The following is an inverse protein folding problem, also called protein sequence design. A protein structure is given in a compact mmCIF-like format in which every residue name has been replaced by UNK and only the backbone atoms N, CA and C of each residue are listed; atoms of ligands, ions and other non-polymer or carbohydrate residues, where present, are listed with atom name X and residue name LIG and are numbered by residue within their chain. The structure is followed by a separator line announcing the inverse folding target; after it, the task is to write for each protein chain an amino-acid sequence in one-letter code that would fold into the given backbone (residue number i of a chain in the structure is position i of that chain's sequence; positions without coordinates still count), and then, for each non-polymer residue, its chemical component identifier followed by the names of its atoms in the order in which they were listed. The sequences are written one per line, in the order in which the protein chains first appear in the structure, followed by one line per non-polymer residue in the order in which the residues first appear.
data_IF_280081889681
#
_entry.id   IF_280081889681
#
_cell.length_a   1.000
_cell.length_b   1.000
_cell.length_c   1.000
_cell.angle_alpha   90.00
_cell.angle_beta   90.00
_cell.angle_gamma   90.00
#
_symmetry.space_group_name_H-M   'P 1'
#
loop_
_entity.id
_entity.type
_entity.pdbx_description
1 polymer ?
#
# COMPACT_ATOMS: atom_id res chain seq x y z
N UNK A 1 5.66 -2.75 -11.63
CA UNK A 1 5.87 -2.15 -10.64
C UNK A 1 5.96 -2.89 -9.50
N UNK A 2 4.82 -3.26 -8.96
CA UNK A 2 4.97 -3.87 -7.00
C UNK A 2 6.59 -4.78 -7.18
N UNK A 3 6.76 -5.54 -7.97
CA UNK A 3 8.68 -6.17 -7.91
C UNK A 3 9.58 -5.10 -8.28
N UNK A 4 9.44 -4.19 -8.85
CA UNK A 4 10.30 -2.72 -9.04
C UNK A 4 10.39 -2.30 -8.34
N UNK A 5 9.10 -1.54 -7.56
CA UNK A 5 9.33 -1.23 -6.00
C UNK A 5 10.10 -1.96 -5.09
N UNK A 6 9.72 -3.09 -5.06
CA UNK A 6 10.45 -4.13 -4.13
C UNK A 6 12.29 -4.07 -4.46
N UNK A 7 12.75 -4.21 -5.71
CA UNK A 7 13.89 -3.83 -5.99
C UNK A 7 14.82 -2.56 -5.80
N UNK A 8 13.99 -1.73 -6.00
CA UNK A 8 14.32 -0.31 -5.19
C UNK A 8 14.53 -0.16 -3.67
N UNK A 9 13.72 -0.93 -3.20
CA UNK A 9 13.60 -0.69 -1.58
C UNK A 9 14.62 -1.42 -1.14
N UNK A 10 15.06 -2.25 -1.86
CA UNK A 10 16.08 -3.67 -1.11
C UNK A 10 17.09 -4.00 -2.04
N UNK A 11 17.56 -3.04 -2.96
CA UNK A 11 18.72 -3.36 -3.57
C UNK A 11 19.65 -2.63 -3.12
N UNK A 12 21.04 -3.18 -2.63
CA UNK A 12 22.07 -2.81 -2.21
C UNK A 12 22.11 -2.83 -0.64
N UNK A 13 21.13 -3.37 -0.16
CA UNK A 13 21.01 -3.35 1.33
C UNK A 13 21.52 -4.65 1.81
N UNK A 14 22.10 -4.94 3.34
CA UNK A 14 22.73 -5.56 3.87
C UNK A 14 21.95 -7.00 3.29
N UNK A 15 20.60 -7.11 3.49
CA UNK A 15 19.91 -7.94 2.58
C UNK A 15 19.95 -8.99 1.57
N UNK A 16 19.86 -7.77 0.50
CA UNK A 16 20.12 -8.07 -1.38
C UNK A 16 21.53 -9.23 -1.55
N UNK A 17 22.21 -8.87 0.01
CA UNK A 17 23.89 -9.80 -0.16
C UNK A 17 23.49 -11.07 0.11
N UNK A 18 22.38 -11.43 0.81
CA UNK A 18 21.98 -12.87 1.14
C UNK A 18 21.78 -13.80 0.31
N UNK A 19 22.39 -15.10 0.32
CA UNK A 19 22.03 -16.07 -1.09
C UNK A 19 20.41 -16.06 -1.18
N UNK A 20 19.54 -16.06 0.03
CA UNK A 20 18.13 -16.93 0.28
C UNK A 20 17.49 -15.49 -0.57
N UNK A 21 17.82 -14.21 -0.11
CA UNK A 21 17.21 -12.85 -0.08
C UNK A 21 16.84 -12.53 -1.92
N UNK A 22 15.30 -12.41 -1.98
CA UNK A 22 15.19 -12.49 -3.47
C UNK A 22 14.95 -10.80 -4.00
N UNK A 23 15.89 -9.64 -3.76
CA UNK A 23 15.55 -8.82 -4.25
C UNK A 23 14.49 -8.25 -5.92
N UNK A 24 13.40 -8.11 -5.41
CA UNK A 24 12.51 -7.73 -6.40
C UNK A 24 11.69 -8.69 -6.70
N UNK A 25 12.06 -9.71 -6.40
CA UNK A 25 11.03 -11.41 -6.53
C UNK A 25 10.57 -11.40 -5.02
N UNK A 26 9.28 -12.41 -5.52
CA UNK A 26 8.42 -13.38 -4.25
C UNK A 26 9.41 -13.92 -3.54
N UNK A 27 8.91 -14.00 -2.49
CA UNK A 27 9.75 -14.85 -1.39
C UNK A 27 9.66 -16.77 -1.53
N UNK A 28 10.64 -17.00 -1.23
CA UNK A 28 10.83 -18.41 -1.64
C UNK A 28 10.76 -19.31 -0.10
N UNK A 29 10.90 -18.77 0.68
CA UNK A 29 10.72 -18.88 2.17
C UNK A 29 9.72 -18.95 2.77
N UNK A 30 8.92 -19.34 3.73
CA UNK A 30 8.13 -19.12 4.43
C UNK A 30 7.97 -18.29 4.85
N UNK A 31 7.12 -17.35 5.83
CA UNK A 31 7.80 -16.16 6.82
C UNK A 31 6.13 -16.20 6.92
N UNK A 32 6.46 -15.41 8.67
CA UNK A 32 5.33 -14.71 9.61
C UNK A 32 5.45 -13.38 9.83
N UNK A 33 3.93 -12.84 10.11
CA UNK A 33 3.74 -11.83 10.40
C UNK A 33 2.99 -11.58 12.04
N UNK A 34 3.33 -11.09 13.24
CA UNK A 34 2.52 -11.05 14.10
C UNK A 34 2.14 -11.93 14.98
N UNK A 35 2.98 -13.77 14.69
CA UNK A 35 2.98 -14.57 14.89
C UNK A 35 1.85 -16.02 14.12
N UNK A 36 1.59 -14.90 12.96
CA UNK A 36 1.15 -16.06 12.07
C UNK A 36 1.47 -16.00 10.46
N UNK A 37 1.06 -17.35 9.84
CA UNK A 37 1.72 -17.73 8.87
C UNK A 37 0.62 -16.74 8.00
N UNK A 38 1.62 -16.39 6.84
CA UNK A 38 1.27 -15.62 5.78
C UNK A 38 1.21 -16.73 4.21
N UNK A 39 0.78 -16.01 3.03
CA UNK A 39 0.79 -17.10 2.02
C UNK A 39 1.72 -17.87 2.01
N UNK A 40 1.70 -19.17 1.66
CA UNK A 40 2.68 -20.31 1.21
C UNK A 40 3.69 -19.72 -0.09
N UNK A 41 4.99 -19.53 0.14
CA UNK A 41 5.53 -19.34 -0.99
C UNK A 41 4.88 -19.45 -2.62
N UNK A 42 4.92 -20.79 -2.81
CA UNK A 42 4.20 -21.72 -3.93
C UNK A 42 3.03 -21.35 -4.25
N UNK A 43 1.93 -20.50 -3.66
CA UNK A 43 1.25 -19.78 -3.33
C UNK A 43 0.73 -17.99 -4.18
N UNK A 44 1.97 -17.61 -3.92
CA UNK A 44 1.85 -16.31 -3.62
C UNK A 44 1.53 -15.79 -5.26
N UNK A 45 2.55 -16.62 -6.03
CA UNK A 45 2.31 -15.91 -7.79
C UNK A 45 0.74 -15.57 -8.19
N UNK A 46 0.19 -16.56 -7.51
CA UNK A 46 -1.18 -17.22 -7.83
C UNK A 46 -2.01 -16.12 -6.85
N UNK A 47 -1.80 -16.16 -5.86
CA UNK A 47 -2.27 -15.20 -5.14
C UNK A 47 -2.39 -13.38 -5.29
N UNK A 48 -1.50 -12.98 -5.80
CA UNK A 48 -1.22 -11.76 -5.98
C UNK A 48 -1.53 -11.38 -7.43
N UNK A 49 -2.10 -12.54 -8.40
CA UNK A 49 -2.35 -12.49 -9.83
C UNK A 49 -3.76 -12.01 -9.39
N UNK A 50 -4.47 -13.15 -8.73
CA UNK A 50 -6.29 -12.81 -8.31
C UNK A 50 -6.30 -11.52 -7.65
N UNK A 51 -5.11 -10.94 -6.68
CA UNK A 51 -5.69 -9.41 -6.19
C UNK A 51 -5.40 -8.59 -7.19
N UNK A 52 -4.62 -8.54 -8.05
CA UNK A 52 -4.32 -7.53 -9.00
C UNK A 52 -5.62 -7.93 -10.00
N UNK A 53 -6.06 -8.50 -10.51
CA UNK A 53 -7.33 -8.90 -11.39
C UNK A 53 -8.52 -8.39 -11.06
N UNK A 54 -8.64 -9.26 -9.63
CA UNK A 54 -9.76 -8.27 -8.75
C UNK A 54 -9.70 -6.27 -8.94
N UNK A 55 -8.45 -5.99 -8.19
CA UNK A 55 -8.74 -4.65 -8.02
C UNK A 55 -8.29 -3.98 -9.10
N UNK A 56 -8.13 -4.20 -10.88
CA UNK A 56 -7.63 -3.42 -11.62
C UNK A 56 -9.19 -3.39 -12.57
N UNK A 57 -9.81 -4.14 -11.86
CA UNK A 57 -11.39 -4.20 -12.57
C UNK A 57 -11.72 -2.83 -12.44
N UNK A 58 -12.29 -1.61 -13.14
CA UNK A 58 -13.09 -0.83 -12.70
C UNK A 58 -12.91 0.38 -12.70
N UNK A 59 -13.74 1.54 -12.86
CA UNK A 59 -13.25 3.16 -12.53
C UNK A 59 -12.73 3.41 -10.98
N UNK A 60 -12.86 4.39 -11.09
CA UNK A 60 -11.97 5.28 -9.74
C UNK A 60 -12.54 4.16 -8.56
N UNK A 61 -11.11 3.76 -7.54
CA UNK A 61 -11.48 3.08 -6.06
C UNK A 61 -11.60 4.71 -5.18
N UNK A 62 -12.29 4.10 -4.19
CA UNK A 62 -12.93 4.62 -3.05
C UNK A 62 -11.63 4.36 -1.54
N UNK A 63 -11.60 4.80 -0.70
CA UNK A 63 -10.74 4.44 0.17
C UNK A 63 -10.98 3.05 0.83
N UNK A 64 -12.39 2.72 1.17
CA UNK A 64 -12.35 1.05 1.02
C UNK A 64 -12.01 0.01 0.70
N UNK A 65 -11.83 0.29 -0.54
CA UNK A 65 -11.52 -0.43 -1.77
C UNK A 65 -10.25 -0.64 -1.89
N UNK A 66 -9.08 1.42 -2.00
CA UNK A 66 -7.66 0.44 -1.34
C UNK A 66 -7.55 0.06 -0.24
N UNK A 67 -8.18 0.21 1.20
CA UNK A 67 -7.62 -0.56 2.30
C UNK A 67 -7.65 -1.78 1.88
N UNK A 68 -8.96 -2.43 1.85
CA UNK A 68 -9.31 -3.42 1.32
C UNK A 68 -8.33 -4.60 0.52
N UNK A 69 -7.87 -3.78 -0.64
CA UNK A 69 -6.59 -4.60 -1.76
C UNK A 69 -5.06 -4.47 -0.73
N UNK A 70 -4.96 -3.51 0.03
CA UNK A 70 -4.01 -2.73 1.00
C UNK A 70 -3.85 -4.31 1.89
N UNK A 71 -5.23 -4.44 3.13
CA UNK A 71 -5.15 -6.07 3.91
C UNK A 71 -4.31 -7.01 2.86
N UNK A 72 -5.44 -6.98 1.99
CA UNK A 72 -5.10 -8.49 1.20
C UNK A 72 -3.96 -8.76 0.79
N UNK A 73 -2.95 -7.38 0.31
CA UNK A 73 -1.29 -7.32 -0.13
C UNK A 73 -0.88 -8.01 1.18
N UNK A 74 -0.94 -7.22 2.31
CA UNK A 74 -0.41 -7.87 3.59
C UNK A 74 -0.72 -9.02 3.69
N UNK A 75 -1.92 -9.26 4.00
CA UNK A 75 -1.85 -11.03 4.36
C UNK A 75 -1.45 -12.27 3.32
N UNK A 76 -1.06 -11.66 1.81
CA UNK A 76 -0.29 -12.55 1.07
C UNK A 76 1.45 -11.96 1.29
N UNK A 77 1.93 -11.38 1.94
CA UNK A 77 3.17 -11.24 2.58
C UNK A 77 4.23 -11.39 1.07
N UNK A 78 4.40 -10.77 0.08
CA UNK A 78 4.86 -11.62 -0.94
C UNK A 78 6.40 -11.78 -1.24
N UNK A 79 6.74 -10.94 -0.47
CA UNK A 79 8.23 -10.65 -0.49
C UNK A 79 8.87 -10.76 1.00
N UNK A 80 9.89 -11.79 0.88
CA UNK A 80 10.96 -12.31 2.00
C UNK A 80 10.70 -11.11 3.46
N UNK A 81 11.17 -9.74 2.79
CA UNK A 81 11.11 -8.49 3.80
C UNK A 81 10.55 -7.76 2.90
N UNK A 82 10.07 -6.27 3.63
CA UNK A 82 9.55 -4.88 2.66
C UNK A 82 8.40 -4.90 2.63
N UNK A 83 7.52 -5.38 3.02
CA UNK A 83 6.34 -5.97 2.41
C UNK A 83 5.07 -4.47 3.14
N UNK A 84 5.32 -4.59 4.30
CA UNK A 84 4.52 -3.31 4.63
C UNK A 84 4.90 -2.01 4.15
N UNK A 85 6.61 -1.37 3.89
CA UNK A 85 6.62 -0.39 3.37
C UNK A 85 6.06 -0.67 1.79
N UNK A 86 6.08 -1.50 1.21
CA UNK A 86 6.26 -1.36 -0.26
C UNK A 86 4.11 -1.42 0.26
N UNK A 87 3.49 -2.37 0.40
CA UNK A 87 2.33 -1.94 0.75
C UNK A 87 1.79 -0.65 1.02
N UNK A 88 1.92 0.68 1.83
CA UNK A 88 1.96 1.28 2.13
C UNK A 88 2.28 2.52 1.59
N UNK A 89 2.73 2.43 0.37
CA UNK A 89 3.80 3.26 -0.67
C UNK A 89 2.68 2.66 -1.80
N UNK A 90 2.42 1.39 -2.11
CA UNK A 90 0.87 1.02 -2.88
C UNK A 90 -0.12 1.94 -2.43
N UNK A 91 -0.35 1.68 -1.07
CA UNK A 91 -1.48 2.75 -0.56
C UNK A 91 -1.71 3.93 -0.67
N UNK A 92 -0.79 4.36 -0.70
CA UNK A 92 -0.75 5.80 -0.91
C UNK A 92 -0.39 6.63 -2.53
N UNK A 93 -0.05 5.68 -3.56
CA UNK A 93 -0.04 5.98 -4.74
C UNK A 93 -1.55 5.71 -5.06
N UNK A 94 -2.08 4.58 -4.68
CA UNK A 94 -3.64 4.27 -4.78
C UNK A 94 -4.40 5.69 -4.75
N UNK A 95 -4.18 6.59 -3.59
CA UNK A 95 -5.04 7.72 -3.22
C UNK A 95 -4.59 8.53 -3.87
N UNK A 96 -3.32 9.12 -4.52
CA UNK A 96 -3.13 10.07 -5.68
C UNK A 96 -3.95 9.73 -6.64
N UNK A 97 -3.75 8.62 -7.26
CA UNK A 97 -4.53 7.84 -8.68
C UNK A 97 -5.76 8.39 -9.17
N UNK A 98 -6.49 7.99 -7.59
CA UNK A 98 -8.28 7.78 -7.68
C UNK A 98 -8.80 9.17 -6.95
N UNK A 99 -8.06 10.23 -6.94
CA UNK A 99 -8.41 11.24 -6.06
C UNK A 99 -8.73 11.43 -4.77
N UNK A 100 -8.18 10.20 -3.69
CA UNK A 100 -8.59 10.34 -2.88
C UNK A 100 -7.41 10.88 -1.59
N UNK A 101 -7.34 11.64 -0.67
CA UNK A 101 -6.31 12.56 0.10
C UNK A 101 -5.63 11.02 0.88
N UNK A 102 -4.47 11.35 0.64
CA UNK A 102 -3.00 10.32 0.77
C UNK A 102 -2.75 10.83 1.86
N UNK A 103 -2.16 9.47 2.69
CA UNK A 103 -1.57 9.70 3.97
C UNK A 103 -0.96 9.31 4.42
N UNK A 104 -0.22 9.08 5.72
CA UNK A 104 1.67 8.68 6.29
C UNK A 104 0.99 7.71 7.46
N UNK A 105 1.10 7.05 7.52
CA UNK A 105 1.25 6.02 9.11
C UNK A 105 1.92 6.55 9.73
N UNK A 106 2.17 7.25 11.03
CA UNK A 106 2.82 7.84 11.63
C UNK A 106 3.45 6.93 12.85
N UNK A 107 4.39 7.46 13.99
CA UNK A 107 4.45 6.66 15.04
C UNK A 107 3.27 6.55 16.03
N UNK A 108 2.46 7.34 15.82
CA UNK A 108 1.10 7.69 17.09
C UNK A 108 -0.49 6.66 16.73
N UNK A 109 -0.23 6.83 15.25
CA UNK A 109 -1.15 5.85 14.44
C UNK A 109 -0.82 4.18 14.30
N UNK A 110 0.45 4.02 14.53
CA UNK A 110 0.95 2.72 14.09
C UNK A 110 0.28 1.74 14.66
N UNK A 111 0.10 1.63 16.33
CA UNK A 111 -0.40 1.05 16.93
C UNK A 111 -1.77 0.58 16.69
N UNK A 112 -2.66 1.25 15.91
CA UNK A 112 -3.85 1.48 15.60
C UNK A 112 -3.91 0.94 14.09
N UNK A 113 -3.22 1.10 13.49
CA UNK A 113 -2.90 0.45 12.35
C UNK A 113 -2.58 -0.56 11.95
N UNK A 114 -1.57 -1.21 13.42
CA UNK A 114 -1.81 -3.11 13.07
C UNK A 114 -2.86 -3.03 13.93
N UNK A 115 -3.13 -2.79 14.86
CA UNK A 115 -4.26 -3.49 15.01
C UNK A 115 -5.93 -3.31 14.10
N UNK A 116 -6.25 -2.50 13.66
CA UNK A 116 -7.07 -2.32 11.91
C UNK A 116 -6.69 -3.15 11.51
N UNK A 117 -5.40 -3.83 10.57
CA UNK A 117 -4.99 -4.80 10.02
C UNK A 117 -5.50 -6.06 10.53
N UNK A 118 -4.94 -6.62 11.92
CA UNK A 118 -5.68 -7.64 12.95
C UNK A 118 -7.12 -8.09 12.76
N UNK A 119 -7.56 -7.71 13.24
CA UNK A 119 -9.16 -7.28 13.42
C UNK A 119 -9.91 -7.02 11.99
N UNK A 120 -9.49 -6.87 11.08
CA UNK A 120 -10.23 -6.87 9.71
C UNK A 120 -11.34 -7.43 8.94
N UNK A 121 -11.19 -8.39 9.55
CA UNK A 121 -12.53 -9.45 9.13
C UNK A 121 -13.58 -8.92 9.97
N UNK A 122 -13.14 -8.78 11.21
CA UNK A 122 -14.22 -8.39 12.34
C UNK A 122 -14.59 -7.00 12.61
N UNK A 123 -13.80 -5.89 12.58
CA UNK A 123 -13.81 -5.01 12.35
C UNK A 123 -13.39 -3.82 11.22
N UNK A 124 -14.20 -3.43 10.44
CA UNK A 124 -13.26 -3.06 8.97
C UNK A 124 -13.07 -1.60 9.68
N UNK A 125 -13.71 -0.96 10.03
CA UNK A 125 -14.15 0.73 10.96
C UNK A 125 -12.52 1.09 11.66
N UNK A 126 -11.94 0.03 12.42
CA UNK A 126 -10.68 0.38 13.35
C UNK A 126 -9.57 0.46 11.87
N UNK A 127 -9.19 -0.02 10.90
CA UNK A 127 -8.81 0.59 10.12
C UNK A 127 -8.92 1.97 9.33
N UNK A 128 -10.37 1.68 8.76
CA UNK A 128 -10.57 2.95 8.21
C UNK A 128 -10.75 4.31 8.99
N UNK A 129 -11.39 4.09 10.69
CA UNK A 129 -10.88 5.48 11.27
C UNK A 129 -9.72 5.77 11.24
N UNK A 130 -8.27 4.84 11.67
CA UNK A 130 -7.26 5.10 11.67
C UNK A 130 -6.87 5.81 10.51
N UNK A 131 -6.98 5.36 9.17
CA UNK A 131 -6.65 6.12 7.77
C UNK A 131 -7.38 7.67 7.57
N UNK A 132 -8.53 7.64 8.12
CA UNK A 132 -9.46 9.00 8.13
C UNK A 132 -8.27 9.98 8.81
N UNK A 133 -7.77 9.45 10.35
CA UNK A 133 -7.11 10.25 10.94
C UNK A 133 -6.33 10.54 10.58
N UNK A 134 -5.24 10.16 10.15
CA UNK A 134 -3.77 10.20 9.02
C UNK A 134 -4.19 11.47 8.08
N UNK A 135 -5.28 10.69 7.51
CA UNK A 135 -6.03 11.86 6.45
C UNK A 135 -6.13 13.30 6.56
N UNK A 136 -6.34 13.41 7.92
CA UNK A 136 -7.03 14.63 8.45
C UNK A 136 -5.73 15.20 8.94
N UNK A 137 -4.88 14.81 9.59
CA UNK A 137 -3.11 14.97 9.76
C UNK A 137 -2.80 15.84 8.38
N UNK A 138 -2.73 15.17 7.46
CA UNK A 138 -2.07 14.91 6.15
C UNK A 138 -2.85 16.35 5.40
N UNK A 139 -4.24 16.87 5.52
CA UNK A 139 -4.62 17.83 5.22
C UNK A 139 -4.21 19.10 5.70
N UNK A 140 -3.77 18.88 7.24
CA UNK A 140 -3.35 19.65 8.00
C UNK A 140 -2.19 20.47 7.03
N UNK A 141 -1.27 19.51 6.91
CA UNK A 141 0.02 19.86 6.14
C UNK A 141 -0.15 20.31 4.95
N UNK A 142 -1.33 19.95 4.23
CA UNK A 142 -1.67 20.62 2.80
C UNK A 142 -1.79 21.57 2.88
N UNK A 143 -2.63 22.46 4.15
CA UNK A 143 -2.93 23.88 4.37
C UNK A 143 -1.83 24.30 4.86
N UNK A 144 -1.14 24.19 5.76
CA UNK A 144 0.07 24.85 6.34
C UNK A 144 1.61 25.14 5.47
N UNK A 145 1.64 24.44 4.23
CA UNK A 145 2.03 24.68 3.21
C UNK A 145 1.08 25.38 1.74
N UNK A 146 -0.05 25.57 1.87
CA UNK A 146 -0.47 26.06 0.91
C UNK A 146 -0.53 25.75 -0.52
N UNK A 147 -0.64 24.23 -0.25
CA UNK A 147 -0.74 23.01 -1.42
C UNK A 147 -2.44 23.00 -1.71
N UNK A 148 -2.88 23.77 -2.46
CA UNK A 148 -4.06 23.39 -3.33
C UNK A 148 -4.44 22.40 -3.81
N UNK A 149 -4.90 21.15 -2.97
CA UNK A 149 -4.78 19.88 -3.47
C UNK A 149 -6.20 19.61 -4.00
N UNK A 150 -7.12 20.11 -3.74
CA UNK A 150 -8.72 19.88 -3.38
C UNK A 150 -9.66 20.77 -5.19
N UNK A 151 -9.01 21.84 -5.78
CA UNK A 151 -8.68 22.45 -6.42
C UNK A 151 -8.73 21.50 -8.03
N UNK A 152 -7.89 20.63 -7.83
CA UNK A 152 -7.48 20.18 -9.15
C UNK A 152 -8.72 18.91 -10.02
N UNK A 153 -9.71 18.81 -8.40
CA UNK A 153 -10.86 18.18 -8.83
C UNK A 153 -12.07 18.62 -10.56
N UNK A 154 -11.67 20.07 -10.57
CA UNK A 154 -12.40 20.57 -11.66
C UNK A 154 -12.11 20.85 -12.54
N UNK A 155 -10.85 20.42 -13.01
CA UNK A 155 -10.58 21.08 -14.65
C UNK A 155 -10.04 20.36 -15.31
N UNK A 156 -10.60 19.22 -15.56
CA UNK A 156 -9.64 18.34 -16.03
C UNK A 156 -9.65 16.79 -16.14
N UNK A 157 -10.09 15.66 -16.15
CA UNK A 157 -9.57 14.32 -16.08
C UNK A 157 -8.25 14.23 -16.65
N UNK A 158 -8.17 14.42 -17.88
CA UNK A 158 -7.15 14.15 -18.28
C UNK A 158 -5.68 14.31 -18.46
N UNK A 159 -5.49 15.50 -17.63
CA UNK A 159 -4.27 16.48 -17.29
C UNK A 159 -3.51 15.50 -15.97
N UNK A 160 -4.87 14.75 -15.21
CA UNK A 160 -3.88 14.13 -13.96
C UNK A 160 -3.47 12.59 -14.29
N UNK A 161 -3.83 12.22 -15.70
CA UNK A 161 -3.52 10.92 -16.04
C UNK A 161 -2.20 11.24 -16.49
N UNK A 162 -1.22 12.33 -17.02
CA UNK A 162 0.11 12.82 -17.76
C UNK A 162 0.49 12.97 -16.54
N UNK A 163 0.50 13.55 -15.53
CA UNK A 163 1.74 14.18 -14.48
C UNK A 163 2.25 13.00 -14.01
N UNK A 164 1.59 11.77 -13.68
CA UNK A 164 2.32 10.89 -12.68
C UNK A 164 2.49 9.45 -14.14
N UNK A 165 2.35 9.47 -15.18
CA UNK A 165 3.28 8.83 -16.33
C UNK A 165 4.81 8.71 -16.44
N UNK A 166 5.17 10.09 -16.13
CA UNK A 166 6.44 10.03 -15.68
C UNK A 166 6.87 9.94 -14.70
N UNK A 167 6.41 9.81 -13.69
CA UNK A 167 7.12 9.78 -11.98
C UNK A 167 6.86 7.91 -12.02
N UNK A 168 7.10 6.96 -12.85
CA UNK A 168 6.99 5.25 -12.47
C UNK A 168 7.79 5.24 -13.71
#
# INVERSE_FOLDING_TARGET
MIKELHFILKNGTSDSRKNWFNVGEYKKLPNEVGGNETCPPENVKTEMKKLLSAYNGGERKTLDEILEFHKKFESIHPFQDGNGRIGRLIMFKECLMNDVVPFIIDEEHKWYYYRGLKEWNKEKGYLTDTCLSCQDKYKEWLMYFKIEYWKRERKNPETTKNIYKHCI
#
